data_IF_122676992335
#
_entry.id   IF_122676992335
#
_cell.length_a   1.000
_cell.length_b   1.000
_cell.length_c   1.000
_cell.angle_alpha   90.00
_cell.angle_beta   90.00
_cell.angle_gamma   90.00
#
_symmetry.space_group_name_H-M   'P 1'
#
loop_
_entity.id
_entity.type
_entity.pdbx_description
1 polymer ?
#
# COMPACT_ATOMS: atom_id res chain seq x y z
N UNK A 1 -18.86 37.35 10.58
CA UNK A 1 -17.39 36.99 10.65
C UNK A 1 -16.67 36.05 11.25
N UNK A 2 -16.85 34.82 10.22
CA UNK A 2 -15.84 33.88 10.52
C UNK A 2 -14.77 33.84 10.68
N UNK A 3 -13.59 33.54 11.54
CA UNK A 3 -12.31 33.84 12.03
C UNK A 3 -11.70 32.90 11.13
N UNK A 4 -10.77 33.46 10.62
CA UNK A 4 -10.19 32.31 9.31
C UNK A 4 -8.95 31.80 10.10
N UNK A 5 -8.85 30.67 10.88
CA UNK A 5 -7.81 30.09 12.05
C UNK A 5 -7.12 29.20 10.90
N UNK A 6 -5.64 30.02 11.02
CA UNK A 6 -4.42 29.45 9.84
C UNK A 6 -4.02 28.06 10.52
N UNK A 7 -4.16 27.04 10.04
CA UNK A 7 -3.64 25.96 10.38
C UNK A 7 -1.91 26.10 9.90
N UNK A 8 -1.45 25.14 10.71
CA UNK A 8 0.65 25.20 10.69
C UNK A 8 0.62 24.25 9.62
N UNK A 9 1.64 25.06 9.07
CA UNK A 9 2.45 24.34 7.40
C UNK A 9 2.55 23.33 7.78
N UNK A 10 2.09 22.42 6.63
CA UNK A 10 2.32 21.44 6.30
C UNK A 10 3.06 22.15 4.85
N UNK A 11 4.67 21.42 4.64
CA UNK A 11 4.94 21.41 3.65
C UNK A 11 4.61 20.60 2.07
N UNK A 12 3.48 21.40 1.33
CA UNK A 12 3.67 20.38 0.10
C UNK A 12 4.91 21.30 -0.92
N UNK A 13 5.86 20.12 -1.35
CA UNK A 13 6.84 20.82 -2.54
C UNK A 13 6.14 20.08 -3.46
N UNK A 14 5.87 21.20 -4.56
CA UNK A 14 5.49 21.19 -5.85
C UNK A 14 6.62 21.07 -6.94
N UNK A 15 7.26 20.40 -7.44
CA UNK A 15 8.01 20.39 -8.18
C UNK A 15 7.61 21.02 -9.93
N UNK A 16 7.58 22.01 -10.58
CA UNK A 16 7.85 21.86 -12.04
C UNK A 16 8.25 21.93 -12.79
N UNK A 17 8.58 20.46 -13.35
CA UNK A 17 9.92 20.12 -14.56
C UNK A 17 9.50 20.87 -15.66
N UNK A 18 10.60 21.54 -16.47
CA UNK A 18 10.79 22.30 -17.59
C UNK A 18 11.22 21.09 -18.24
N UNK A 19 10.73 20.74 -19.05
CA UNK A 19 10.59 19.63 -20.32
C UNK A 19 11.85 20.46 -21.25
N UNK A 20 12.79 19.57 -20.65
CA UNK A 20 13.84 19.33 -21.96
C UNK A 20 14.03 18.10 -22.76
N UNK A 21 13.73 18.26 -24.15
CA UNK A 21 13.72 16.92 -24.91
C UNK A 21 15.30 16.79 -24.58
N UNK A 22 15.48 15.36 -24.25
CA UNK A 22 16.24 14.68 -24.87
C UNK A 22 16.35 13.39 -25.87
N UNK A 23 16.57 13.51 -26.79
CA UNK A 23 16.24 12.42 -27.55
C UNK A 23 17.87 11.36 -27.30
N UNK A 24 17.15 10.18 -26.42
CA UNK A 24 18.69 9.30 -25.97
C UNK A 24 17.89 8.33 -26.52
N UNK A 25 18.52 7.42 -27.49
CA UNK A 25 18.31 6.10 -27.74
C UNK A 25 17.56 5.03 -27.01
N UNK A 26 16.69 4.50 -26.71
CA UNK A 26 16.16 3.04 -26.14
C UNK A 26 17.19 2.11 -25.92
N UNK A 27 18.51 2.31 -25.00
CA UNK A 27 18.86 0.68 -24.76
C UNK A 27 18.24 -0.16 -23.69
N UNK A 28 17.77 -1.71 -23.91
CA UNK A 28 17.36 -2.68 -23.47
C UNK A 28 17.42 -2.73 -22.44
N UNK A 29 15.96 -2.49 -21.98
CA UNK A 29 15.73 -2.64 -20.50
C UNK A 29 15.98 -4.06 -20.09
N UNK A 30 16.45 -4.57 -18.59
CA UNK A 30 16.90 -5.41 -18.05
C UNK A 30 15.37 -6.34 -18.13
N UNK A 31 15.37 -7.67 -18.15
CA UNK A 31 14.54 -8.71 -18.30
C UNK A 31 13.73 -8.42 -16.84
N UNK A 32 12.50 -7.66 -16.48
CA UNK A 32 11.89 -7.89 -14.96
C UNK A 32 12.34 -9.13 -14.49
N UNK A 33 13.17 -8.76 -13.74
CA UNK A 33 13.75 -10.05 -12.52
C UNK A 33 12.68 -10.98 -12.09
N UNK A 34 12.31 -12.37 -11.93
CA UNK A 34 11.17 -12.71 -11.33
C UNK A 34 10.29 -12.00 -10.75
N UNK A 35 9.48 -12.04 -11.49
CA UNK A 35 7.84 -11.41 -10.84
C UNK A 35 6.72 -12.20 -11.08
N UNK A 36 5.82 -12.21 -10.06
CA UNK A 36 4.54 -13.20 -9.91
C UNK A 36 3.26 -12.09 -10.09
N UNK A 37 2.55 -12.64 -10.96
CA UNK A 37 1.23 -12.01 -11.08
C UNK A 37 -0.30 -12.71 -10.51
N UNK A 38 -0.60 -12.23 -9.92
CA UNK A 38 -1.70 -12.52 -9.22
C UNK A 38 -3.04 -11.40 -9.46
N UNK A 39 -4.24 -11.76 -10.10
CA UNK A 39 -5.50 -10.74 -10.54
C UNK A 39 -6.46 -11.35 -9.37
N UNK A 40 -7.06 -10.10 -8.75
CA UNK A 40 -8.27 -10.09 -8.11
C UNK A 40 -9.55 -10.27 -9.12
N UNK A 41 -10.11 -10.65 -9.12
CA UNK A 41 -11.40 -10.78 -9.83
C UNK A 41 -12.17 -10.44 -9.15
N UNK A 42 -13.27 -9.24 -9.67
CA UNK A 42 -13.96 -8.61 -8.98
C UNK A 42 -14.84 -7.86 -9.75
N UNK A 43 -14.72 -8.70 -11.14
CA UNK A 43 -15.68 -8.13 -12.92
C UNK A 43 -15.03 -6.95 -13.11
N UNK A 44 -15.76 -5.74 -13.18
CA UNK A 44 -15.47 -4.36 -13.75
C UNK A 44 -14.41 -4.18 -12.71
N UNK A 45 -14.16 -4.26 -11.45
CA UNK A 45 -13.43 -4.07 -10.70
C UNK A 45 -12.02 -4.80 -10.32
N UNK A 46 -11.82 -5.45 -11.00
CA UNK A 46 -10.60 -6.42 -11.39
C UNK A 46 -9.17 -5.47 -11.28
N UNK A 47 -8.47 -6.09 -10.44
CA UNK A 47 -6.70 -5.81 -10.71
C UNK A 47 -5.64 -6.41 -10.67
N UNK A 48 -4.72 -6.40 -11.27
CA UNK A 48 -3.42 -7.48 -10.73
C UNK A 48 -2.73 -6.68 -9.80
N UNK A 49 -2.13 -7.74 -9.15
CA UNK A 49 -1.03 -7.55 -8.55
C UNK A 49 0.11 -7.78 -8.71
N UNK A 50 0.93 -7.12 -8.53
CA UNK A 50 2.71 -7.42 -9.31
C UNK A 50 3.31 -7.31 -8.15
N UNK A 51 4.17 -8.68 -8.33
CA UNK A 51 5.14 -9.21 -7.35
C UNK A 51 6.65 -9.40 -7.76
N UNK A 52 7.56 -8.79 -7.20
CA UNK A 52 8.65 -8.68 -7.30
C UNK A 52 10.07 -8.17 -6.88
N UNK A 53 11.29 -7.68 -7.58
CA UNK A 53 11.59 -7.44 -7.33
C UNK A 53 12.45 -6.39 -7.97
N UNK A 54 12.94 -5.01 -7.95
CA UNK A 54 13.41 -4.13 -8.43
C UNK A 54 12.53 -3.45 -9.54
N UNK A 55 10.81 -3.51 -9.07
CA UNK A 55 10.25 -2.91 -9.71
C UNK A 55 9.45 -1.40 -10.05
N UNK A 56 10.60 -0.88 -8.67
CA UNK A 56 9.70 0.36 -8.56
C UNK A 56 10.76 1.53 -9.81
N UNK A 57 11.90 1.26 -10.45
CA UNK A 57 13.17 1.95 -11.56
C UNK A 57 12.05 1.89 -12.81
N UNK A 58 10.75 0.50 -13.06
CA UNK A 58 10.50 0.49 -14.11
C UNK A 58 8.92 1.09 -14.40
N UNK A 59 8.19 1.47 -12.59
CA UNK A 59 6.59 1.51 -12.33
C UNK A 59 6.00 2.83 -13.32
N UNK A 60 6.56 3.32 -14.34
CA UNK A 60 6.15 4.40 -15.27
C UNK A 60 5.68 3.59 -16.10
N UNK A 61 6.56 2.98 -16.78
CA UNK A 61 6.23 1.72 -17.97
C UNK A 61 4.72 0.85 -17.76
N UNK A 62 5.16 0.58 -16.45
CA UNK A 62 4.34 -0.44 -16.02
C UNK A 62 2.78 -0.03 -15.69
N UNK A 63 2.58 1.28 -14.98
CA UNK A 63 1.56 1.94 -14.84
C UNK A 63 0.69 2.28 -16.74
N UNK A 64 2.15 2.60 -18.15
CA UNK A 64 1.25 2.44 -19.01
C UNK A 64 0.81 1.73 -19.74
N UNK A 65 1.62 0.16 -20.08
CA UNK A 65 0.67 -0.61 -20.13
C UNK A 65 0.09 -1.79 -19.30
N UNK A 66 -0.44 -1.04 -18.19
CA UNK A 66 -1.81 -1.17 -17.33
C UNK A 66 -3.10 -0.59 -17.92
N UNK A 67 -2.78 0.48 -18.66
CA UNK A 67 -3.79 1.50 -19.38
C UNK A 67 -3.98 3.17 -18.57
N UNK A 68 -2.55 3.12 -17.69
CA UNK A 68 -3.33 4.51 -17.51
C UNK A 68 -2.55 5.54 -18.06
N UNK A 69 -3.88 6.57 -18.32
CA UNK A 69 -3.58 7.85 -19.11
C UNK A 69 -3.21 8.98 -18.49
N UNK A 70 -3.32 9.16 -16.82
CA UNK A 70 -2.90 10.12 -16.46
C UNK A 70 -1.52 10.96 -16.92
N UNK A 71 -1.71 11.76 -16.12
CA UNK A 71 -0.18 12.31 -16.40
C UNK A 71 0.75 13.87 -15.37
N UNK A 72 -0.14 13.59 -14.18
CA UNK A 72 -0.59 13.79 -13.15
C UNK A 72 -0.81 12.42 -12.02
N UNK A 73 0.75 12.82 -11.14
CA UNK A 73 0.63 11.80 -9.92
C UNK A 73 0.65 12.44 -8.82
N UNK A 74 -0.25 12.33 -7.67
CA UNK A 74 -0.39 12.69 -5.96
C UNK A 74 0.12 11.63 -5.33
N UNK A 75 1.96 11.12 -4.72
CA UNK A 75 2.05 9.99 -3.92
C UNK A 75 1.95 10.87 -2.79
N UNK A 76 1.15 9.98 -1.82
CA UNK A 76 1.05 9.71 -0.67
C UNK A 76 1.92 8.82 -0.13
N UNK A 77 2.78 9.58 1.41
CA UNK A 77 3.91 8.36 1.49
C UNK A 77 3.97 9.24 3.01
N UNK A 78 5.08 8.40 3.34
CA UNK A 78 5.91 8.98 5.38
C UNK A 78 6.92 9.83 5.21
N UNK A 79 7.51 10.69 5.69
CA UNK A 79 8.85 10.94 5.82
C UNK A 79 9.65 10.08 5.27
N UNK A 80 10.35 8.89 6.70
CA UNK A 80 10.92 8.01 6.07
C UNK A 80 11.18 7.11 4.66
N UNK A 81 9.77 6.70 3.80
CA UNK A 81 9.54 5.96 2.90
C UNK A 81 9.94 7.38 1.82
N UNK A 82 9.33 8.37 2.11
CA UNK A 82 9.61 9.51 1.16
C UNK A 82 11.48 9.46 0.71
N UNK A 83 11.55 9.38 2.22
CA UNK A 83 12.95 9.96 1.88
C UNK A 83 14.24 8.89 1.34
N UNK A 84 13.74 7.65 1.05
CA UNK A 84 14.17 6.72 0.85
C UNK A 84 14.04 6.39 -0.67
N UNK A 85 12.80 6.44 -1.18
CA UNK A 85 12.27 6.33 -2.32
C UNK A 85 11.61 7.19 -3.56
N UNK A 86 10.97 8.11 -2.78
CA UNK A 86 10.24 9.29 -4.09
C UNK A 86 11.11 9.72 -5.16
N UNK A 87 12.41 10.12 -4.73
CA UNK A 87 13.35 10.53 -6.02
C UNK A 87 13.37 9.07 -7.06
N UNK A 88 13.31 7.98 -6.73
CA UNK A 88 13.25 7.42 -7.70
C UNK A 88 12.00 6.87 -7.85
N UNK A 89 11.21 6.61 -7.11
CA UNK A 89 9.54 6.88 -8.02
C UNK A 89 9.25 8.16 -9.08
N UNK A 90 9.90 9.20 -8.51
CA UNK A 90 9.33 10.79 -9.46
C UNK A 90 9.92 9.93 -10.64
N UNK A 91 11.80 9.78 -10.74
CA UNK A 91 12.43 9.62 -11.66
C UNK A 91 11.54 8.48 -13.42
N UNK A 92 11.03 7.42 -12.54
CA UNK A 92 10.40 6.68 -13.23
C UNK A 92 9.26 7.07 -13.80
N UNK A 93 8.42 7.56 -12.48
CA UNK A 93 7.08 8.41 -13.23
C UNK A 93 7.39 9.31 -14.54
N UNK A 94 8.01 10.08 -13.97
CA UNK A 94 8.37 11.25 -15.41
C UNK A 94 8.85 10.63 -16.59
N UNK A 95 9.93 9.00 -16.62
CA UNK A 95 9.98 8.33 -17.71
C UNK A 95 9.20 7.79 -18.33
N UNK A 96 7.52 7.44 -17.29
CA UNK A 96 6.71 6.80 -17.91
C UNK A 96 5.54 8.03 -18.58
N UNK A 97 5.83 9.47 -18.82
CA UNK A 97 5.20 10.21 -19.52
C UNK A 97 4.50 10.80 -18.04
N UNK A 98 4.62 11.09 -16.88
CA UNK A 98 3.87 11.39 -16.06
C UNK A 98 4.61 12.93 -16.09
N UNK A 99 4.13 14.00 -16.08
CA UNK A 99 4.45 15.69 -16.19
C UNK A 99 4.52 16.54 -15.31
N UNK A 100 3.46 15.83 -13.99
CA UNK A 100 3.23 15.97 -12.68
C UNK A 100 3.20 15.22 -11.49
N UNK A 101 4.35 15.62 -10.65
CA UNK A 101 4.34 14.41 -9.62
C UNK A 101 4.38 15.73 -8.60
N UNK A 102 3.62 15.45 -7.61
CA UNK A 102 3.04 15.96 -6.41
C UNK A 102 3.48 14.67 -4.99
N UNK A 103 4.12 15.35 -4.13
CA UNK A 103 4.14 14.36 -2.49
C UNK A 103 3.43 15.06 -1.72
N UNK A 104 2.55 14.22 -0.94
CA UNK A 104 2.64 14.12 0.26
C UNK A 104 2.69 13.81 1.40
N UNK A 105 3.42 13.57 2.26
CA UNK A 105 3.34 13.66 3.59
C UNK A 105 2.88 12.87 4.65
N UNK A 106 2.26 11.93 5.24
CA UNK A 106 1.65 11.78 6.47
C UNK A 106 2.30 11.47 7.54
N UNK A 107 1.95 10.92 9.14
CA UNK A 107 2.79 10.38 9.88
C UNK A 107 2.32 8.73 9.70
N UNK A 108 3.55 7.62 9.45
CA UNK A 108 3.68 6.62 9.82
C UNK A 108 3.20 6.15 10.84
N UNK A 109 2.85 6.09 12.00
CA UNK A 109 2.11 5.95 13.47
C UNK A 109 0.95 5.70 13.35
N UNK A 110 0.20 4.54 13.31
CA UNK A 110 -1.57 4.09 13.63
C UNK A 110 -1.95 5.42 14.14
N UNK A 111 -1.50 6.58 15.58
CA UNK A 111 -1.92 7.73 15.64
C UNK A 111 -2.16 8.65 14.62
N UNK A 112 -1.49 8.96 13.55
CA UNK A 112 -1.15 9.40 11.88
C UNK A 112 -2.41 8.92 11.51
N UNK A 113 -3.31 7.80 11.54
CA UNK A 113 -3.95 7.44 10.74
C UNK A 113 -5.74 7.68 11.14
N UNK A 114 -5.82 9.13 11.28
CA UNK A 114 -6.98 9.82 11.54
C UNK A 114 -7.89 10.93 10.90
N UNK A 115 -8.33 11.66 11.48
CA UNK A 115 -9.51 12.31 9.92
C UNK A 115 -8.38 13.40 9.62
N UNK A 116 -7.58 14.43 10.97
CA UNK A 116 -7.05 15.68 10.51
C UNK A 116 -6.31 15.11 9.20
N UNK A 117 -5.50 14.41 9.53
CA UNK A 117 -4.39 14.14 8.42
C UNK A 117 -4.94 13.41 7.20
N UNK A 118 -6.53 12.53 6.80
CA UNK A 118 -7.18 12.66 5.78
C UNK A 118 -7.35 13.79 5.52
N UNK A 119 -8.24 15.13 5.92
CA UNK A 119 -8.64 16.47 5.64
C UNK A 119 -7.58 16.69 5.13
N UNK A 120 -5.90 16.59 5.49
CA UNK A 120 -4.78 17.38 4.73
C UNK A 120 -4.64 16.75 3.51
N UNK A 121 -4.49 15.50 3.60
CA UNK A 121 -4.70 14.54 2.10
C UNK A 121 -5.55 14.79 0.68
N UNK A 122 -6.78 15.11 1.46
CA UNK A 122 -7.73 15.97 0.50
C UNK A 122 -7.76 17.07 0.06
N UNK A 123 -6.92 18.35 1.36
CA UNK A 123 -7.18 20.02 1.04
C UNK A 123 -5.69 20.14 0.07
N UNK A 124 -5.00 19.03 0.25
CA UNK A 124 -3.65 18.84 -0.67
C UNK A 124 -4.20 18.47 -2.21
N UNK A 125 -4.64 17.35 -2.42
CA UNK A 125 -5.41 16.94 -3.59
C UNK A 125 -5.98 18.23 -3.90
N UNK A 126 -7.04 19.19 -3.69
CA UNK A 126 -7.64 20.35 -4.11
C UNK A 126 -6.99 21.30 -4.51
N UNK A 127 -5.98 21.18 -3.64
CA UNK A 127 -4.84 22.58 -4.11
C UNK A 127 -4.18 22.44 -4.99
N UNK A 128 -3.93 20.64 -5.22
CA UNK A 128 -2.77 20.81 -6.22
C UNK A 128 -3.28 20.43 -7.88
N UNK A 129 -4.70 19.69 -7.77
CA UNK A 129 -5.14 19.56 -8.79
C UNK A 129 -7.28 20.14 -8.68
N UNK A 130 -7.16 21.41 -8.98
CA UNK A 130 -8.14 21.94 -8.37
C UNK A 130 -9.35 21.98 -9.86
N UNK A 131 -8.65 21.74 -11.03
CA UNK A 131 -9.15 21.69 -12.41
C UNK A 131 -9.70 20.16 -12.62
N UNK A 132 -10.96 20.16 -12.53
CA UNK A 132 -12.04 18.61 -12.67
C UNK A 132 -11.61 17.97 -14.19
N UNK A 133 -10.58 18.49 -15.24
CA UNK A 133 -10.27 17.86 -16.72
C UNK A 133 -9.01 17.06 -15.68
N UNK A 134 -8.40 17.40 -14.73
CA UNK A 134 -6.75 16.92 -14.74
C UNK A 134 -6.94 15.97 -13.13
N UNK A 135 -7.65 14.73 -13.49
CA UNK A 135 -7.64 13.55 -12.41
C UNK A 135 -6.58 13.32 -12.08
N UNK A 136 -5.77 13.50 -11.29
CA UNK A 136 -4.34 12.93 -10.85
C UNK A 136 -4.39 10.94 -10.95
N UNK A 137 -3.82 10.31 -10.45
CA UNK A 137 -3.18 9.65 -10.35
C UNK A 137 -2.62 9.85 -8.33
N UNK A 138 -3.25 8.63 -7.74
CA UNK A 138 -2.99 8.22 -6.16
C UNK A 138 -2.41 7.39 -6.46
N UNK A 139 -0.71 7.55 -5.68
CA UNK A 139 0.06 6.02 -5.70
C UNK A 139 0.59 6.48 -4.13
N UNK A 140 -0.32 5.63 -3.57
CA UNK A 140 0.37 5.20 -2.07
C UNK A 140 1.35 4.36 -1.79
N UNK A 141 2.64 4.79 -1.70
CA UNK A 141 3.66 4.71 -1.16
C UNK A 141 4.16 4.49 0.30
N UNK A 142 3.72 3.54 0.46
CA UNK A 142 4.18 3.17 2.32
C UNK A 142 3.67 1.50 3.12
N UNK A 143 3.54 1.89 4.23
CA UNK A 143 2.26 0.60 4.54
C UNK A 143 1.05 0.72 4.83
N UNK A 144 0.52 0.41 5.60
CA UNK A 144 -0.76 -0.03 6.26
C UNK A 144 -1.33 1.69 6.47
N UNK A 145 -0.78 1.93 7.31
CA UNK A 145 -1.21 3.42 7.33
C UNK A 145 -1.78 4.40 5.91
N UNK A 146 -0.51 4.62 5.34
CA UNK A 146 -0.31 5.30 4.23
C UNK A 146 -1.33 4.89 3.09
N UNK A 147 -1.38 3.31 3.12
CA UNK A 147 -2.68 2.53 1.84
C UNK A 147 -3.81 3.14 2.46
N UNK A 148 -4.01 2.76 3.72
CA UNK A 148 -5.77 2.65 4.07
C UNK A 148 -6.50 4.38 4.29
N UNK A 149 -5.24 5.54 4.73
CA UNK A 149 -5.73 6.63 4.59
C UNK A 149 -5.37 7.34 3.22
N UNK A 150 -4.59 6.82 2.15
CA UNK A 150 -4.42 7.72 1.04
C UNK A 150 -5.63 6.99 0.15
N UNK A 151 -5.71 5.69 0.30
CA UNK A 151 -6.83 5.01 -0.12
C UNK A 151 -8.03 5.31 -0.24
N UNK A 152 -8.52 5.75 1.16
CA UNK A 152 -9.80 6.40 1.55
C UNK A 152 -10.06 7.58 1.02
N UNK A 153 -8.84 8.93 1.19
CA UNK A 153 -8.69 9.63 0.29
C UNK A 153 -9.20 10.06 -1.21
N UNK A 154 -8.35 8.99 -1.72
CA UNK A 154 -8.70 8.51 -3.01
C UNK A 154 -10.23 8.23 -3.55
N UNK A 155 -10.90 7.47 -2.79
CA UNK A 155 -12.24 7.10 -2.22
C UNK A 155 -13.20 7.73 -2.77
N UNK A 156 -12.85 8.88 -2.21
CA UNK A 156 -14.08 10.28 -1.56
C UNK A 156 -13.40 11.39 -2.06
N UNK A 157 -12.28 11.47 -2.56
CA UNK A 157 -11.94 12.59 -3.69
C UNK A 157 -12.29 12.49 -5.03
N UNK A 158 -13.34 13.86 -5.30
CA UNK A 158 -14.14 13.72 -6.26
C UNK A 158 -15.23 12.37 -6.52
N UNK A 159 -15.45 11.63 -5.96
CA UNK A 159 -16.58 10.70 -6.07
C UNK A 159 -15.79 9.29 -6.22
N UNK A 160 -14.28 9.54 -6.24
CA UNK A 160 -12.91 8.68 -6.48
C UNK A 160 -12.37 8.91 -7.43
N UNK A 161 -11.17 8.90 -7.18
CA UNK A 161 -10.44 8.79 -8.57
C UNK A 161 -9.27 7.76 -8.01
N UNK A 162 -8.48 7.39 -9.56
CA UNK A 162 -8.05 5.79 -9.54
C UNK A 162 -6.66 6.10 -8.36
N UNK A 163 -6.42 5.11 -8.05
CA UNK A 163 -4.92 4.65 -7.19
C UNK A 163 -4.22 3.51 -7.22
N UNK A 164 -3.53 3.29 -6.76
CA UNK A 164 -2.61 2.12 -6.71
C UNK A 164 -1.53 2.31 -5.50
N UNK A 165 -1.75 1.29 -4.89
CA UNK A 165 -0.80 0.38 -4.08
C UNK A 165 0.42 0.18 -4.63
N UNK A 166 1.36 0.93 -3.62
CA UNK A 166 2.98 0.33 -3.51
C UNK A 166 3.42 -0.01 -2.02
N UNK A 167 3.07 -1.23 -1.56
CA UNK A 167 3.31 -1.64 -0.43
C UNK A 167 4.52 -1.49 0.46
N UNK A 168 5.12 -0.92 1.49
CA UNK A 168 6.55 -0.47 1.82
C UNK A 168 7.02 -2.03 2.87
N UNK A 169 5.99 -2.14 3.85
CA UNK A 169 6.04 -3.27 4.41
C UNK A 169 5.40 -4.57 4.22
N UNK A 170 5.94 -5.36 4.76
CA UNK A 170 5.32 -7.09 4.39
C UNK A 170 4.39 -7.71 4.72
N UNK A 171 3.56 -6.53 6.25
CA UNK A 171 2.36 -6.47 6.56
C UNK A 171 1.42 -5.89 5.15
N UNK A 172 1.71 -5.07 5.03
CA UNK A 172 1.06 -4.44 3.22
C UNK A 172 1.15 -5.22 2.57
N UNK A 173 2.13 -5.57 1.77
CA UNK A 173 2.29 -6.43 1.03
C UNK A 173 1.52 -7.85 0.84
N UNK A 174 1.48 -8.84 2.23
CA UNK A 174 0.58 -9.88 2.19
C UNK A 174 -0.89 -9.73 2.42
N UNK A 175 -0.87 -8.40 3.04
CA UNK A 175 -2.60 -7.98 3.51
C UNK A 175 -3.16 -6.77 2.96
N UNK A 176 -2.53 -5.52 4.24
CA UNK A 176 -3.72 -4.52 3.76
C UNK A 176 -3.61 -3.74 2.51
N UNK A 177 -2.80 -4.15 1.54
CA UNK A 177 -3.18 -3.53 -0.22
C UNK A 177 -3.88 -4.28 -0.32
N UNK A 178 -4.42 -5.54 -0.28
CA UNK A 178 -5.40 -6.17 -1.13
C UNK A 178 -7.04 -6.29 -0.67
N UNK A 179 -7.91 -5.67 -1.03
CA UNK A 179 -8.97 -6.67 -0.68
C UNK A 179 -10.19 -4.96 -0.47
N UNK A 180 -9.59 -3.68 -0.70
CA UNK A 180 -10.10 -2.49 -1.14
C UNK A 180 -11.05 -1.65 0.55
N UNK A 181 -10.51 -2.59 1.26
CA UNK A 181 -10.77 -1.84 2.67
C UNK A 181 -9.83 -0.51 3.10
N UNK A 182 -10.70 0.22 2.68
CA UNK A 182 -9.73 1.85 3.02
C UNK A 182 -10.50 2.37 4.25
N UNK A 183 -10.12 3.18 5.69
CA UNK A 183 -10.54 3.83 6.12
C UNK A 183 -8.97 4.83 7.17
N UNK A 184 -9.70 5.45 7.93
CA UNK A 184 -9.14 6.02 9.05
C UNK A 184 -9.38 5.80 10.63
N UNK A 185 -8.96 6.34 11.66
CA UNK A 185 -9.86 6.21 12.86
C UNK A 185 -10.45 7.29 13.56
N UNK A 186 -11.84 7.10 14.43
CA UNK A 186 -12.37 8.63 14.44
C UNK A 186 -13.11 7.92 15.56
N UNK A 187 -12.93 8.78 16.14
CA UNK A 187 -13.71 9.14 18.01
C UNK A 187 -13.25 7.79 19.29
N UNK A 188 -11.96 7.28 18.64
CA UNK A 188 -11.25 6.51 19.08
C UNK A 188 -11.69 5.08 18.74
N UNK A 189 -12.30 4.47 17.64
CA UNK A 189 -12.20 3.57 16.91
C UNK A 189 -11.64 3.83 15.75
N UNK A 190 -10.96 2.16 15.77
CA UNK A 190 -10.32 2.02 14.63
C UNK A 190 -11.19 1.66 13.32
N UNK A 191 -10.72 2.07 11.45
CA UNK A 191 -10.96 1.85 10.69
C UNK A 191 -13.01 2.19 10.90
N UNK A 192 -12.87 2.81 12.02
CA UNK A 192 -14.69 2.83 11.62
C UNK A 192 -15.11 3.61 10.43
N UNK A 193 -14.53 5.15 10.24
CA UNK A 193 -14.67 5.90 8.61
C UNK A 193 -13.83 5.43 7.77
N UNK A 194 -14.94 5.10 6.45
CA UNK A 194 -13.87 4.24 5.43
C UNK A 194 -14.94 3.52 4.42
N UNK A 195 -14.20 3.53 3.10
CA UNK A 195 -15.27 2.81 2.12
C UNK A 195 -14.51 1.59 1.62
N UNK A 196 -15.13 0.89 1.05
CA UNK A 196 -14.36 0.00 -0.32
C UNK A 196 -14.15 0.42 -1.39
N UNK A 197 -12.86 0.96 -1.44
CA UNK A 197 -12.38 1.47 -2.62
C UNK A 197 -11.30 0.10 -3.37
N UNK A 198 -11.19 -0.03 -4.32
CA UNK A 198 -10.51 -1.38 -5.09
C UNK A 198 -9.54 -0.43 -5.72
N UNK A 199 -7.77 -0.60 -5.59
CA UNK A 199 -6.71 -0.05 -5.79
C UNK A 199 -7.13 -0.74 -7.43
N UNK A 200 -6.52 0.12 -8.68
CA UNK A 200 -6.46 -0.45 -9.88
C UNK A 200 -5.66 -1.29 -10.38
N UNK A 201 -4.25 -1.03 -9.47
CA UNK A 201 -3.05 -1.68 -9.17
C UNK A 201 -2.43 -1.66 -8.09
N UNK A 202 -1.71 -3.11 -7.97
CA UNK A 202 -0.40 -2.89 -6.30
C UNK A 202 0.67 -3.50 -7.00
N UNK A 203 1.83 -2.79 -7.01
CA UNK A 203 3.33 -3.10 -7.16
C UNK A 203 3.90 -3.11 -5.90
N UNK A 204 4.05 -4.46 -5.36
CA UNK A 204 4.72 -4.99 -4.82
C UNK A 204 6.33 -5.41 -5.01
N UNK A 205 7.10 -4.04 -4.83
CA UNK A 205 8.43 -4.24 -4.85
C UNK A 205 8.76 -4.83 -3.89
N UNK A 206 9.51 -5.94 -3.85
CA UNK A 206 10.33 -6.42 -2.75
C UNK A 206 11.77 -6.26 -2.10
N UNK A 207 12.30 -5.52 -3.16
CA UNK A 207 13.22 -4.54 -2.66
C UNK A 207 13.50 -3.48 -1.89
N UNK A 208 12.01 -3.22 -1.46
CA UNK A 208 11.91 -1.61 -0.73
C UNK A 208 11.54 -2.58 0.80
N UNK A 209 11.50 -3.74 1.07
CA UNK A 209 11.07 -4.24 2.03
C UNK A 209 12.64 -4.51 3.09
N UNK A 210 13.57 -4.21 2.10
CA UNK A 210 15.31 -4.35 3.20
C UNK A 210 15.89 -3.18 3.60
N UNK A 211 15.11 -2.05 4.02
CA UNK A 211 15.64 -1.21 5.01
C UNK A 211 13.98 -1.06 6.00
N UNK A 212 13.46 -2.34 5.63
CA UNK A 212 12.39 -2.32 6.86
C UNK A 212 13.20 -3.08 8.40
N UNK A 213 12.64 -2.23 9.76
CA UNK A 213 13.40 -2.42 10.71
C UNK A 213 12.56 -4.23 10.78
N UNK A 214 13.16 -4.99 11.36
CA UNK A 214 13.39 -6.61 11.82
C UNK A 214 11.91 -6.53 12.69
N UNK A 215 11.77 -5.54 13.36
CA UNK A 215 10.23 -5.97 14.22
C UNK A 215 9.08 -5.89 13.49
N UNK A 216 9.23 -4.91 12.08
CA UNK A 216 8.22 -4.99 11.28
C UNK A 216 7.88 -5.86 10.31
N UNK A 217 9.39 -6.36 9.97
CA UNK A 217 9.23 -8.10 9.08
C UNK A 217 8.37 -9.08 10.35
N UNK A 218 8.92 -9.19 11.35
CA UNK A 218 8.03 -10.09 12.51
C UNK A 218 6.44 -9.71 12.40
N UNK A 219 6.36 -8.41 12.75
CA UNK A 219 4.84 -8.67 12.47
C UNK A 219 4.22 -8.75 10.88
N UNK A 220 5.00 -8.36 9.90
CA UNK A 220 4.10 -9.01 8.40
C UNK A 220 4.18 -10.58 8.77
N UNK A 221 5.22 -11.23 9.41
CA UNK A 221 5.52 -12.44 8.88
C UNK A 221 4.48 -13.51 10.02
N UNK A 222 3.51 -12.49 11.40
CA UNK A 222 2.78 -13.21 11.77
C UNK A 222 1.70 -13.23 11.22
N UNK A 223 0.96 -12.69 10.25
CA UNK A 223 0.21 -12.27 8.75
C UNK A 223 0.11 -13.79 8.32
N UNK A 224 1.65 -14.02 7.61
CA UNK A 224 1.77 -15.10 6.95
C UNK A 224 1.73 -16.76 7.33
N UNK A 225 1.61 -16.34 9.02
CA UNK A 225 1.65 -17.73 9.83
C UNK A 225 0.09 -17.90 10.00
N UNK A 226 -0.43 -16.52 10.07
CA UNK A 226 -1.99 -16.86 10.26
C UNK A 226 -2.52 -17.39 8.75
N UNK A 227 -2.40 -16.94 7.56
CA UNK A 227 -2.81 -17.48 6.24
C UNK A 227 -2.49 -18.86 6.30
N UNK A 228 -1.18 -19.48 6.87
CA UNK A 228 -1.01 -21.09 6.93
C UNK A 228 -1.73 -21.44 7.45
N UNK A 229 -1.83 -21.38 8.80
CA UNK A 229 -2.93 -21.72 9.73
C UNK A 229 -4.40 -22.22 9.49
N UNK A 230 -4.93 -20.58 9.02
CA UNK A 230 -6.11 -21.03 8.45
C UNK A 230 -6.69 -20.89 7.26
N UNK A 231 -5.77 -20.46 6.30
CA UNK A 231 -6.21 -20.95 4.92
C UNK A 231 -5.56 -22.10 3.83
N UNK A 232 -4.32 -22.60 4.50
CA UNK A 232 -3.61 -23.13 3.46
C UNK A 232 -2.62 -23.90 4.78
N UNK A 233 -2.54 -25.43 4.92
CA UNK A 233 -1.41 -26.01 5.17
C UNK A 233 -0.68 -26.23 4.28
N UNK A 234 -0.58 -26.13 3.00
CA UNK A 234 0.56 -26.24 2.52
C UNK A 234 1.56 -25.17 2.58
N UNK A 235 1.25 -23.60 2.37
CA UNK A 235 1.59 -22.55 3.18
C UNK A 235 2.57 -23.09 4.82
N UNK A 236 1.57 -23.55 5.61
CA UNK A 236 1.86 -23.88 6.98
C UNK A 236 3.43 -24.40 6.93
N UNK A 237 3.04 -25.77 5.89
CA UNK A 237 4.15 -26.63 6.25
C UNK A 237 5.40 -26.09 5.30
N UNK A 238 5.46 -25.12 4.36
CA UNK A 238 6.33 -24.37 3.57
C UNK A 238 6.93 -23.58 5.16
N UNK A 239 6.38 -23.24 5.32
CA UNK A 239 6.94 -22.08 6.71
C UNK A 239 7.80 -23.14 7.96
N UNK A 240 7.58 -24.35 8.44
CA UNK A 240 7.57 -25.24 9.28
C UNK A 240 9.05 -25.93 8.34
N UNK A 241 9.00 -25.87 7.12
CA UNK A 241 10.27 -26.32 6.99
C UNK A 241 11.37 -25.57 6.43
N UNK A 242 11.74 -24.80 6.95
CA UNK A 242 12.18 -23.73 7.31
C UNK A 242 12.58 -22.10 5.93
N UNK A 243 11.09 -22.13 6.26
CA UNK A 243 10.67 -21.08 5.21
C UNK A 243 10.52 -19.54 6.27
N UNK A 244 10.55 -20.05 7.26
CA UNK A 244 10.21 -19.02 7.93
C UNK A 244 11.75 -18.14 8.46
N UNK A 245 12.91 -18.62 8.79
CA UNK A 245 14.14 -18.10 8.40
C UNK A 245 14.16 -17.19 7.62
N UNK A 246 14.24 -17.92 6.30
CA UNK A 246 14.43 -17.20 4.80
C UNK A 246 13.55 -16.24 4.37
N UNK A 247 12.26 -16.41 5.07
CA UNK A 247 11.44 -15.27 5.16
C UNK A 247 11.73 -13.78 5.55
N UNK A 248 12.22 -14.25 7.19
CA UNK A 248 12.77 -13.51 7.98
C UNK A 248 14.09 -12.85 7.49
N UNK A 249 15.03 -13.62 6.82
CA UNK A 249 16.39 -13.25 6.22
C UNK A 249 15.96 -11.92 4.67
N UNK A 250 14.81 -12.31 4.07
CA UNK A 250 14.28 -11.47 3.21
C UNK A 250 14.62 -12.27 2.15
N UNK A 251 14.98 -13.38 2.00
CA UNK A 251 15.38 -14.19 1.21
C UNK A 251 14.65 -14.01 -0.23
N UNK A 252 15.30 -13.53 -1.51
CA UNK A 252 14.34 -12.68 -2.91
C UNK A 252 12.95 -13.91 -3.45
N UNK A 253 13.74 -15.30 -3.19
CA UNK A 253 13.11 -16.54 -4.12
C UNK A 253 11.52 -16.57 -3.45
N UNK A 254 12.17 -17.06 -2.14
CA UNK A 254 10.98 -17.56 -1.09
C UNK A 254 9.98 -16.32 -0.34
N UNK A 255 10.60 -15.39 -0.10
CA UNK A 255 9.95 -13.66 0.01
C UNK A 255 9.20 -13.69 -1.46
N UNK A 256 9.06 -13.67 -2.54
CA UNK A 256 8.06 -13.75 -3.39
C UNK A 256 7.46 -14.41 -3.38
N UNK A 257 7.93 -15.84 -3.26
CA UNK A 257 6.87 -16.81 -3.17
C UNK A 257 5.54 -17.04 -2.40
N UNK A 258 6.02 -16.81 -0.90
CA UNK A 258 4.77 -16.58 0.09
C UNK A 258 4.34 -15.29 0.00
N UNK A 259 4.98 -14.26 -0.33
CA UNK A 259 4.20 -13.29 -0.82
C UNK A 259 2.82 -13.65 -1.94
N UNK A 260 3.13 -13.94 -2.76
CA UNK A 260 2.34 -14.39 -3.87
C UNK A 260 1.14 -15.34 -3.65
N UNK A 261 1.62 -16.41 -3.09
CA UNK A 261 1.03 -17.14 -1.83
C UNK A 261 -0.14 -16.78 -0.96
N UNK A 262 0.11 -15.63 -0.25
CA UNK A 262 -0.99 -14.97 0.52
C UNK A 262 -1.59 -14.53 -0.12
N UNK A 263 -0.98 -13.20 -0.96
CA UNK A 263 -1.64 -12.41 -1.86
C UNK A 263 -2.65 -13.74 -2.66
N UNK A 264 -2.83 -14.54 -3.01
CA UNK A 264 -3.87 -15.64 -3.79
C UNK A 264 -4.85 -15.66 -2.94
N UNK A 265 -4.22 -16.39 -1.35
CA UNK A 265 -5.20 -16.47 -0.77
C UNK A 265 -6.12 -16.05 -0.47
N UNK A 266 -5.77 -14.51 0.05
CA UNK A 266 -6.73 -13.42 0.32
C UNK A 266 -7.73 -12.84 -1.26
N UNK A 267 -6.81 -13.01 -2.05
CA UNK A 267 -8.05 -12.47 -3.29
C UNK A 267 -8.92 -13.42 -3.52
N UNK A 268 -8.65 -14.82 -2.96
CA UNK A 268 -10.01 -15.46 -2.91
C UNK A 268 -10.89 -15.31 -2.08
N UNK A 269 -10.78 -15.26 -0.89
CA UNK A 269 -11.52 -14.73 -0.09
C UNK A 269 -12.24 -13.52 -0.01
N UNK A 270 -11.55 -12.34 -0.97
CA UNK A 270 -11.97 -11.10 -1.10
C UNK A 270 -12.95 -11.19 -2.63
N UNK A 271 -12.96 -11.93 -3.46
CA UNK A 271 -13.57 -12.38 -4.53
C UNK A 271 -14.85 -13.12 -4.34
N UNK A 272 -14.95 -13.63 -3.23
CA UNK A 272 -15.90 -14.48 -2.31
C UNK A 272 -17.02 -13.47 -1.70
N UNK A 273 -16.24 -12.42 -1.56
CA UNK A 273 -16.94 -11.56 -0.23
C UNK A 273 -16.47 -10.14 -0.49
N UNK A 274 -16.50 -9.40 -1.36
CA UNK A 274 -15.99 -8.21 -1.51
C UNK A 274 -16.37 -7.46 -0.89
N UNK A 275 -17.36 -7.11 -0.34
CA UNK A 275 -18.08 -5.89 0.83
C UNK A 275 -18.60 -6.56 2.27
N UNK A 276 -17.94 -7.28 2.35
CA UNK A 276 -17.55 -8.17 3.93
C UNK A 276 -18.98 -8.18 4.68
N UNK A 277 -20.03 -8.63 4.05
CA UNK A 277 -21.73 -9.26 3.86
C UNK A 277 -21.87 -10.56 4.67
N UNK A 278 -21.19 -11.36 4.03
CA UNK A 278 -21.38 -12.64 3.67
C UNK A 278 -20.56 -13.53 4.84
N UNK A 279 -19.72 -12.73 5.70
CA UNK A 279 -19.04 -13.52 6.79
C UNK A 279 -17.73 -14.09 6.16
N UNK A 280 -17.47 -14.56 4.92
CA UNK A 280 -16.76 -15.33 4.61
C UNK A 280 -15.14 -14.97 4.72
N UNK A 281 -15.21 -12.84 5.24
CA UNK A 281 -13.62 -12.43 5.22
C UNK A 281 -13.35 -12.53 7.23
N UNK A 282 -14.21 -13.27 7.81
CA UNK A 282 -14.12 -13.06 8.95
C UNK A 282 -13.15 -14.64 9.36
N UNK A 283 -12.59 -15.26 8.42
CA UNK A 283 -11.27 -16.22 8.78
C UNK A 283 -10.29 -15.70 8.60
N UNK A 284 -10.31 -14.61 7.79
CA UNK A 284 -8.85 -13.28 8.10
C UNK A 284 -8.65 -12.84 9.30
N UNK A 285 -9.72 -12.83 10.31
CA UNK A 285 -9.74 -12.05 11.76
C UNK A 285 -9.43 -13.13 12.85
N UNK A 286 -8.81 -14.40 12.12
CA UNK A 286 -8.00 -15.14 13.12
C UNK A 286 -7.08 -14.68 14.35
N UNK A 287 -7.48 -14.50 15.63
CA UNK A 287 -6.60 -13.63 17.07
C UNK A 287 -6.81 -12.15 16.69
N UNK A 288 -7.45 -11.65 15.66
CA UNK A 288 -7.38 -10.30 16.09
C UNK A 288 -8.11 -9.85 17.28
N UNK A 289 -9.46 -10.37 17.78
CA UNK A 289 -9.50 -10.12 18.94
C UNK A 289 -9.13 -10.20 20.36
N UNK A 290 -7.84 -11.35 19.96
CA UNK A 290 -7.16 -10.96 21.32
C UNK A 290 -6.04 -9.88 20.94
N UNK A 291 -5.13 -9.77 19.63
CA UNK A 291 -4.39 -9.28 19.07
C UNK A 291 -4.97 -7.90 19.36
N UNK A 292 -6.11 -7.36 19.08
CA UNK A 292 -6.37 -5.67 19.11
C UNK A 292 -6.48 -5.28 20.57
N UNK A 293 -7.25 -6.01 21.11
CA UNK A 293 -7.31 -5.75 22.89
C UNK A 293 -5.87 -5.47 23.21
N UNK A 294 -4.81 -5.93 23.45
CA UNK A 294 -3.50 -6.55 23.87
C UNK A 294 -2.91 -4.99 23.02
N UNK A 295 -3.10 -4.76 21.91
CA UNK A 295 -2.64 -3.75 21.24
C UNK A 295 -3.05 -1.69 21.80
N UNK A 296 -4.75 -2.13 21.87
CA UNK A 296 -5.34 -0.94 22.80
C UNK A 296 -4.76 -0.86 24.22
N UNK A 297 -4.29 -1.95 25.32
CA UNK A 297 -3.89 -1.96 26.84
C UNK A 297 -2.56 -1.51 26.59
N UNK A 298 -1.95 -2.03 25.31
CA UNK A 298 -0.77 -1.09 25.29
C UNK A 298 -0.16 -0.13 24.45
N UNK A 299 -1.29 1.09 24.32
CA UNK A 299 -1.08 2.52 23.80
C UNK A 299 -0.72 1.79 22.46
N UNK A 300 -0.69 1.40 21.72
CA UNK A 300 -0.22 0.46 20.17
C UNK A 300 1.36 0.58 20.17
N UNK A 301 2.01 0.44 21.41
CA UNK A 301 3.74 0.25 21.66
C UNK A 301 3.55 -1.11 20.86
N UNK A 302 2.74 -1.96 20.80
CA UNK A 302 2.89 -3.50 20.81
C UNK A 302 1.60 -3.31 19.14
N UNK A 303 2.44 -4.16 18.13
CA UNK A 303 0.86 -4.58 17.31
C UNK A 303 0.80 -6.06 17.65
N UNK A 304 -0.54 -6.22 16.86
CA UNK A 304 -1.20 -7.15 17.18
C UNK A 304 -0.19 -8.47 16.13
N UNK A 305 0.42 -8.10 15.23
CA UNK A 305 1.78 -9.25 14.98
C UNK A 305 2.57 -9.48 15.81
N UNK A 306 2.78 -8.48 16.60
CA UNK A 306 4.18 -8.78 18.06
C UNK A 306 3.46 -9.54 19.09
N UNK A 307 1.86 -9.46 19.26
CA UNK A 307 0.95 -10.10 20.12
C UNK A 307 1.22 -12.11 19.90
N UNK A 308 1.07 -12.13 18.85
CA UNK A 308 0.47 -13.66 18.33
C UNK A 308 1.38 -14.46 19.58
N UNK A 309 0.68 -15.78 19.37
CA UNK A 309 1.00 -16.55 20.59
C UNK A 309 2.37 -17.44 20.32
N UNK A 310 2.91 -17.47 18.80
CA UNK A 310 4.30 -17.81 18.11
C UNK A 310 5.33 -17.32 18.56
N UNK A 311 5.47 -16.17 19.30
CA UNK A 311 6.42 -15.78 19.48
C UNK A 311 7.22 -15.78 21.15
N UNK A 312 7.05 -16.81 21.32
CA UNK A 312 8.03 -17.72 22.31
C UNK A 312 9.37 -18.01 22.24
#
# INVERSE_FOLDING_TARGET
>A
MIGRGTVPGFRCTAHRIKAGVARGGAKGLRPLMQSSRVDVDLGSRSYPVLIGTELLGGVGEVLREHGFKQTNAFIVTNPQVGGLYFSALEKALVLGGFTRVVRHEIPASEEGKNWDEFSGVCAALLENFPDTGAVPLVILLGGGVVGDLGGFAAGVFRRGVPFVQMPTTLLAAVDSSVGGKVAVNFGGVKNIMGVFNQPRLVVCDLALLRTLDAREVRSGASEIIKYGAVCSGALFQQIEDGGLEKLLALEPDVLTDIVAHCVRLKARVVERDEFDKKGIRNVLNFGHTIGHALELSADYALTHGEISPDNK
#
